data_IF_754301713930
#
_entry.id   IF_754301713930
#
_cell.length_a   1.000
_cell.length_b   1.000
_cell.length_c   1.000
_cell.angle_alpha   90.00
_cell.angle_beta   90.00
_cell.angle_gamma   90.00
#
_symmetry.space_group_name_H-M   'P 1'
#
loop_
_entity.id
_entity.type
_entity.pdbx_description
1 polymer ?
#
# COMPACT_ATOMS: atom_id res chain seq x y z
N UNK A 1 -19.40 -8.48 5.14
CA UNK A 1 -18.95 -7.29 4.39
C UNK A 1 -19.50 -7.75 2.53
N UNK A 2 -20.20 -9.11 2.73
CA UNK A 2 -20.69 -9.24 1.23
C UNK A 2 -21.91 -8.72 1.18
N UNK A 3 -22.98 -8.49 2.53
CA UNK A 3 -24.20 -7.66 2.48
C UNK A 3 -23.96 -5.94 2.61
N UNK A 4 -23.05 -5.90 3.07
CA UNK A 4 -22.62 -3.88 2.94
C UNK A 4 -22.42 -3.80 1.76
N UNK A 5 -21.39 -3.92 0.78
CA UNK A 5 -21.21 -4.24 -0.47
C UNK A 5 -22.43 -4.27 -1.43
N UNK A 6 -23.11 -5.55 -1.66
CA UNK A 6 -24.49 -5.63 -2.06
C UNK A 6 -25.48 -4.73 -2.40
N UNK A 7 -25.61 -3.73 -0.60
CA UNK A 7 -26.50 -2.65 0.05
C UNK A 7 -25.85 -1.17 -0.88
N UNK A 8 -24.47 -1.28 -1.02
CA UNK A 8 -24.15 0.15 -1.94
C UNK A 8 -24.18 -0.26 -3.25
N UNK A 9 -23.79 -1.36 -3.83
CA UNK A 9 -24.31 -1.42 -5.45
C UNK A 9 -25.56 -1.11 -5.54
N UNK A 10 -26.75 -1.68 -4.75
CA UNK A 10 -28.17 -1.37 -4.88
C UNK A 10 -28.40 0.14 -5.07
N UNK A 11 -27.89 0.42 -3.99
CA UNK A 11 -28.09 2.29 -3.67
C UNK A 11 -27.50 2.76 -4.96
N UNK A 12 -26.17 2.73 -5.57
CA UNK A 12 -25.44 3.47 -6.90
C UNK A 12 -26.52 3.05 -8.00
N UNK A 13 -26.81 1.88 -8.47
CA UNK A 13 -27.97 1.38 -9.14
C UNK A 13 -28.74 2.13 -8.99
N UNK A 14 -29.44 2.61 -8.11
CA UNK A 14 -31.19 3.35 -8.26
C UNK A 14 -30.22 5.11 -7.96
N UNK A 15 -29.03 5.67 -7.77
CA UNK A 15 -28.82 6.53 -8.23
C UNK A 15 -28.81 7.06 -9.89
N UNK A 16 -28.03 6.19 -10.26
CA UNK A 16 -27.59 6.38 -11.64
C UNK A 16 -29.15 5.75 -12.25
N UNK A 17 -30.09 5.39 -12.09
CA UNK A 17 -31.19 5.37 -12.76
C UNK A 17 -32.26 6.52 -12.58
N UNK A 18 -32.18 7.03 -11.73
CA UNK A 18 -32.84 8.44 -11.00
C UNK A 18 -32.32 9.15 -11.89
N UNK A 19 -30.83 9.73 -12.16
CA UNK A 19 -30.50 10.43 -12.98
C UNK A 19 -30.63 10.54 -14.50
N UNK A 20 -30.42 9.01 -14.38
CA UNK A 20 -31.23 8.71 -16.21
C UNK A 20 -32.37 9.09 -16.69
N UNK A 21 -33.36 8.82 -15.60
CA UNK A 21 -34.18 8.98 -16.13
C UNK A 21 -34.95 10.53 -15.77
N UNK A 22 -34.39 11.43 -14.63
CA UNK A 22 -35.12 12.69 -14.55
C UNK A 22 -34.19 13.54 -15.77
N UNK A 23 -33.39 13.05 -16.13
CA UNK A 23 -32.30 14.21 -17.32
C UNK A 23 -32.16 13.91 -18.27
N UNK A 24 -32.90 12.47 -18.76
CA UNK A 24 -32.40 12.16 -20.20
C UNK A 24 -30.91 11.92 -20.62
N UNK A 25 -30.33 11.81 -19.94
CA UNK A 25 -29.10 11.47 -20.19
C UNK A 25 -28.47 10.17 -20.14
N UNK A 26 -27.28 9.26 -20.67
CA UNK A 26 -26.39 8.64 -20.25
C UNK A 26 -25.27 8.84 -19.19
N UNK A 27 -25.41 7.78 -17.95
CA UNK A 27 -24.29 7.99 -17.12
C UNK A 27 -23.25 6.98 -17.44
N UNK A 28 -21.92 7.38 -16.97
CA UNK A 28 -20.70 6.60 -17.24
C UNK A 28 -19.97 6.85 -15.95
N UNK A 29 -19.06 5.66 -15.48
CA UNK A 29 -18.32 5.75 -14.15
C UNK A 29 -17.27 4.88 -14.56
N UNK A 30 -16.39 5.13 -13.82
CA UNK A 30 -14.88 4.59 -13.49
C UNK A 30 -14.26 4.16 -12.49
N UNK A 31 -14.99 3.07 -12.06
CA UNK A 31 -15.29 2.03 -10.75
C UNK A 31 -13.91 1.25 -10.46
N UNK A 32 -12.67 2.38 -10.72
CA UNK A 32 -11.15 1.99 -10.24
C UNK A 32 -11.14 0.57 -9.53
N UNK A 33 -11.50 1.68 -8.14
CA UNK A 33 -11.29 0.62 -6.43
C UNK A 33 -11.77 -0.29 -6.53
N UNK A 34 -13.52 -0.15 -7.02
CA UNK A 34 -14.76 -0.76 -6.54
C UNK A 34 -14.29 -2.07 -7.30
N UNK A 35 -14.00 -2.94 -8.31
CA UNK A 35 -13.16 -3.80 -9.37
C UNK A 35 -11.82 -4.24 -8.63
N UNK A 36 -11.18 -3.67 -8.07
CA UNK A 36 -9.79 -4.20 -7.91
C UNK A 36 -9.26 -4.26 -6.63
N UNK A 37 -10.36 -4.03 -5.84
CA UNK A 37 -10.31 -3.66 -4.07
C UNK A 37 -9.86 -5.62 -3.76
N UNK A 38 -8.59 -5.33 -2.73
CA UNK A 38 -8.37 -6.18 -2.09
C UNK A 38 -7.75 -7.48 -3.53
N UNK A 39 -7.75 -7.10 -4.71
CA UNK A 39 -7.25 -7.84 -5.85
C UNK A 39 -5.63 -7.77 -5.56
N UNK A 40 -4.49 -7.04 -4.86
CA UNK A 40 -3.25 -7.68 -5.06
C UNK A 40 -2.66 -6.97 -3.23
N UNK A 41 -1.16 -7.50 -3.33
CA UNK A 41 -0.97 -7.49 -2.14
C UNK A 41 0.99 -7.25 -2.06
N UNK A 42 1.14 -6.18 -1.47
CA UNK A 42 2.96 -5.78 -1.96
C UNK A 42 3.58 -6.63 -0.38
N UNK A 43 4.77 -7.64 -1.36
CA UNK A 43 5.31 -8.01 0.47
C UNK A 43 6.78 -7.02 -0.22
N UNK A 44 7.19 -6.53 0.91
CA UNK A 44 8.66 -6.10 1.46
C UNK A 44 9.27 -6.63 2.44
N UNK A 45 10.26 -6.19 2.27
CA UNK A 45 11.63 -7.17 3.49
C UNK A 45 11.80 -6.10 4.14
N UNK A 46 11.97 -6.28 5.44
CA UNK A 46 12.65 -4.95 6.32
C UNK A 46 14.34 -4.75 6.13
N UNK A 47 15.05 -4.35 5.67
CA UNK A 47 16.41 -3.61 5.38
C UNK A 47 17.16 -3.71 6.36
N UNK A 48 16.77 -2.65 7.16
CA UNK A 48 17.29 -2.24 8.92
C UNK A 48 16.23 -1.76 9.75
N UNK A 49 16.64 -1.58 10.82
CA UNK A 49 15.98 -0.46 11.89
C UNK A 49 17.43 0.61 12.36
N UNK A 50 16.89 2.19 12.62
CA UNK A 50 17.30 2.67 12.43
C UNK A 50 16.26 3.77 13.92
N UNK A 51 17.37 4.11 14.89
CA UNK A 51 16.52 4.82 16.15
C UNK A 51 17.36 6.79 15.67
N UNK A 52 16.01 7.45 15.24
CA UNK A 52 16.40 8.57 15.68
C UNK A 52 15.54 9.50 16.42
N UNK A 53 15.20 9.22 17.47
CA UNK A 53 13.86 9.97 18.01
C UNK A 53 12.84 9.21 17.60
N UNK A 54 12.83 8.39 16.31
CA UNK A 54 12.04 7.26 16.06
C UNK A 54 12.45 6.44 15.60
N UNK A 55 11.79 5.15 16.04
CA UNK A 55 12.24 4.27 15.41
C UNK A 55 11.57 3.96 14.25
N UNK A 56 12.96 3.84 13.19
CA UNK A 56 12.25 3.82 11.86
C UNK A 56 13.11 2.81 11.30
N UNK A 57 11.39 1.72 10.40
CA UNK A 57 11.71 0.70 9.43
C UNK A 57 12.50 0.90 7.87
N UNK A 58 13.63 0.20 7.76
CA UNK A 58 13.91 0.39 6.09
C UNK A 58 13.32 -0.48 5.63
N UNK A 59 12.60 -0.39 4.77
CA UNK A 59 12.35 -1.34 3.60
C UNK A 59 12.72 -1.19 2.61
N UNK A 60 12.49 -2.70 1.64
CA UNK A 60 13.10 -2.52 0.14
C UNK A 60 11.82 -1.94 -0.86
N UNK A 61 11.05 -1.92 -0.14
CA UNK A 61 9.27 -0.99 -0.80
C UNK A 61 9.84 0.27 -1.00
N UNK A 62 9.24 1.24 -1.83
CA UNK A 62 9.57 3.06 -1.50
C UNK A 62 7.82 3.31 -1.79
N UNK A 63 7.59 4.29 -1.01
CA UNK A 63 6.51 4.89 -1.18
C UNK A 63 6.12 5.55 -2.44
N UNK A 64 7.61 6.06 -3.15
CA UNK A 64 7.73 7.09 -4.29
C UNK A 64 7.87 6.24 -5.81
N UNK A 65 8.40 4.96 -5.47
CA UNK A 65 8.29 4.15 -6.54
C UNK A 65 6.93 3.44 -6.62
N UNK A 66 6.42 2.43 -5.42
CA UNK A 66 5.92 1.21 -5.86
C UNK A 66 4.60 1.53 -5.06
N UNK A 67 4.20 2.94 -4.56
CA UNK A 67 2.82 3.40 -4.03
C UNK A 67 2.70 4.93 -4.10
N UNK A 68 2.95 5.37 -5.26
CA UNK A 68 3.48 7.04 -5.34
C UNK A 68 2.01 7.70 -4.87
N UNK A 69 0.98 7.25 -4.75
CA UNK A 69 -0.40 7.68 -4.35
C UNK A 69 -0.37 7.79 -2.77
N UNK A 70 0.44 7.03 -2.07
CA UNK A 70 0.52 7.28 -0.40
C UNK A 70 1.24 8.88 -0.44
N UNK A 71 2.19 9.58 -1.50
CA UNK A 71 2.77 10.63 -1.19
C UNK A 71 1.54 11.94 -2.53
N UNK A 72 0.99 11.59 -3.50
CA UNK A 72 0.53 12.16 -4.00
C UNK A 72 -1.16 12.30 -3.40
N UNK A 73 -1.81 11.47 -3.34
CA UNK A 73 -3.10 11.84 -2.58
C UNK A 73 -3.09 11.23 -0.60
N UNK A 74 -2.26 11.86 0.15
CA UNK A 74 -1.83 11.26 0.96
C UNK A 74 -2.51 10.57 2.16
N UNK A 75 -2.11 9.24 2.14
CA UNK A 75 -3.00 7.98 3.30
C UNK A 75 -1.57 7.12 3.42
N UNK A 76 -2.24 6.56 4.61
CA UNK A 76 -1.32 5.26 5.25
C UNK A 76 -1.94 3.84 4.67
N UNK A 77 -1.18 3.68 4.31
CA UNK A 77 -1.58 1.93 3.56
C UNK A 77 -2.19 0.78 4.34
N UNK A 78 -2.89 0.37 4.03
CA UNK A 78 -3.65 -1.40 5.10
C UNK A 78 -1.82 -1.98 5.14
N UNK A 79 -1.88 -2.49 6.14
CA UNK A 79 -0.59 -3.03 6.26
C UNK A 79 -1.26 -4.62 7.23
N UNK A 80 -0.68 -5.70 7.23
CA UNK A 80 -1.23 -6.69 7.64
C UNK A 80 -0.95 -7.04 9.04
N UNK A 81 -1.53 -7.55 9.82
CA UNK A 81 -0.84 -7.60 11.35
C UNK A 81 -0.22 -6.28 12.46
N UNK A 82 -0.79 -5.08 11.37
CA UNK A 82 -0.39 -3.89 12.45
C UNK A 82 -1.70 -2.91 12.21
N UNK A 83 -1.66 -1.94 13.49
CA UNK A 83 -2.47 -0.62 13.30
C UNK A 83 -2.02 0.23 12.71
N UNK A 84 -2.07 1.18 11.77
CA UNK A 84 -2.20 2.41 11.45
C UNK A 84 -2.48 3.40 12.43
N UNK A 85 -1.58 4.32 12.48
CA UNK A 85 -1.13 5.48 13.53
C UNK A 85 -1.60 6.65 12.24
N UNK A 86 -2.67 6.98 13.01
CA UNK A 86 -3.78 8.52 11.97
C UNK A 86 -2.71 10.23 12.25
N UNK A 87 -2.79 10.02 13.46
CA UNK A 87 -1.98 11.17 14.14
C UNK A 87 -0.75 11.16 15.04
N UNK A 88 0.24 11.71 14.55
CA UNK A 88 1.42 11.43 14.91
C UNK A 88 1.86 12.53 15.81
N UNK A 89 1.26 12.87 17.10
CA UNK A 89 1.88 13.53 18.28
C UNK A 89 3.32 12.73 18.64
N UNK A 90 4.19 13.41 19.33
CA UNK A 90 5.37 13.44 19.77
C UNK A 90 5.46 12.69 20.41
N UNK A 91 4.31 12.70 21.20
CA UNK A 91 3.90 11.72 22.88
C UNK A 91 3.78 10.27 22.25
N UNK A 92 3.28 9.88 20.56
CA UNK A 92 3.04 8.73 20.35
C UNK A 92 4.31 7.55 20.13
N UNK A 93 5.82 8.52 20.27
CA UNK A 93 6.55 8.09 20.02
C UNK A 93 7.46 7.15 21.18
N UNK A 94 6.84 8.09 22.69
CA UNK A 94 7.37 7.42 24.14
C UNK A 94 6.78 5.81 23.73
N UNK A 95 7.70 5.19 24.20
CA UNK A 95 7.68 3.45 24.70
C UNK A 95 6.11 3.13 24.82
N UNK A 96 5.26 2.36 24.32
CA UNK A 96 4.27 2.21 24.56
C UNK A 96 3.77 1.47 25.97
N UNK A 97 3.11 2.00 26.81
CA UNK A 97 3.13 0.99 28.31
C UNK A 97 2.20 -0.46 27.93
N UNK A 98 1.66 -0.35 27.12
CA UNK A 98 0.89 -2.20 26.98
C UNK A 98 1.94 -2.58 26.53
N UNK A 99 3.27 -2.47 26.10
CA UNK A 99 4.34 -3.41 25.41
C UNK A 99 4.54 -3.19 23.72
N UNK A 100 3.18 -2.46 23.29
CA UNK A 100 3.56 -2.41 22.23
C UNK A 100 4.61 -2.14 21.23
N UNK A 101 5.13 -2.16 20.05
CA UNK A 101 6.04 -1.57 18.57
C UNK A 101 5.47 -0.50 18.57
N UNK A 102 6.16 0.65 18.35
CA UNK A 102 5.79 1.73 16.82
C UNK A 102 7.22 2.03 16.07
N UNK A 103 6.70 1.67 15.00
CA UNK A 103 7.58 2.18 13.46
C UNK A 103 6.95 2.99 12.70
N UNK A 104 7.88 4.06 12.43
CA UNK A 104 7.63 4.46 10.87
C UNK A 104 8.43 3.55 9.69
N UNK A 105 7.79 3.46 8.85
CA UNK A 105 7.95 2.82 7.55
C UNK A 105 8.86 3.81 6.78
N UNK A 106 9.52 3.74 5.96
CA UNK A 106 10.81 4.28 4.83
C UNK A 106 10.97 3.01 4.05
N UNK A 107 11.90 4.50 3.59
CA UNK A 107 13.01 3.44 2.42
C UNK A 107 14.35 4.27 1.98
N UNK A 108 15.15 3.35 1.46
CA UNK A 108 16.59 4.15 1.12
C UNK A 108 16.39 4.82 0.14
N UNK A 109 15.49 5.56 -0.51
CA UNK A 109 15.67 6.57 -1.83
C UNK A 109 16.42 7.69 -1.40
N UNK A 110 16.67 8.63 -1.29
CA UNK A 110 17.60 10.04 -1.42
C UNK A 110 16.09 10.84 -0.82
N UNK A 111 14.86 10.40 -1.33
CA UNK A 111 13.62 11.45 -1.00
C UNK A 111 13.68 11.56 0.78
N UNK A 112 13.65 12.34 0.87
CA UNK A 112 13.51 12.74 2.63
C UNK A 112 12.23 12.59 3.02
N UNK A 113 10.99 12.72 2.01
CA UNK A 113 9.25 12.22 1.98
C UNK A 113 8.94 10.69 2.19
N UNK A 114 9.78 9.85 1.74
CA UNK A 114 9.90 8.31 1.17
C UNK A 114 9.84 7.43 2.98
N UNK A 115 8.46 8.14 3.11
CA UNK A 115 7.64 7.60 4.07
C UNK A 115 6.70 7.00 3.58
N UNK A 116 6.42 5.64 3.86
CA UNK A 116 4.91 4.81 4.27
C UNK A 116 3.42 5.27 4.91
N UNK A 117 4.36 5.78 6.09
CA UNK A 117 3.31 5.80 7.50
C UNK A 117 4.16 5.22 8.85
N UNK A 118 2.89 5.24 9.94
CA UNK A 118 3.71 4.90 10.81
C UNK A 118 2.70 4.10 11.73
N UNK A 119 3.28 3.18 11.88
CA UNK A 119 2.69 1.64 12.26
C UNK A 119 2.79 1.47 13.85
N UNK A 120 1.96 0.66 14.40
CA UNK A 120 1.47 -0.35 16.07
C UNK A 120 1.23 -2.01 15.03
N UNK A 121 2.32 -2.13 16.39
CA UNK A 121 2.62 -3.95 15.80
C UNK A 121 2.87 -4.89 17.65
N UNK A 122 2.08 -5.78 17.05
CA UNK A 122 2.12 -6.02 18.75
C UNK A 122 3.45 -7.18 19.10
N UNK A 123 4.42 -7.57 17.90
CA UNK A 123 5.17 -7.58 18.59
C UNK A 123 6.85 -7.22 17.56
N UNK A 124 8.10 -7.52 18.15
CA UNK A 124 8.72 -6.57 17.58
C UNK A 124 8.78 -6.92 15.77
N UNK A 125 8.94 -5.86 15.51
CA UNK A 125 9.96 -6.01 13.68
C UNK A 125 11.28 -5.84 13.91
N UNK A 126 11.85 -6.83 12.85
CA UNK A 126 13.74 -6.76 12.82
C UNK A 126 13.85 -7.01 11.55
N UNK A 127 15.33 -6.59 11.02
CA UNK A 127 15.70 -6.47 9.90
C UNK A 127 15.72 -8.26 9.19
N UNK A 128 15.07 -8.41 7.86
CA UNK A 128 14.90 -9.49 7.45
C UNK A 128 13.17 -10.00 7.58
N UNK A 129 12.29 -9.25 8.41
CA UNK A 129 11.02 -9.64 8.58
C UNK A 129 10.57 -9.22 7.19
N UNK A 130 9.25 -9.98 7.39
CA UNK A 130 8.12 -10.01 5.74
C UNK A 130 7.29 -9.03 6.22
N UNK A 131 6.64 -8.04 5.89
CA UNK A 131 5.76 -6.91 6.06
C UNK A 131 4.59 -7.20 4.44
N UNK A 132 3.26 -7.21 5.01
CA UNK A 132 2.25 -7.48 3.90
C UNK A 132 1.67 -6.15 3.53
N UNK A 133 1.89 -5.00 2.74
CA UNK A 133 0.99 -4.26 2.79
C UNK A 133 -0.25 -4.74 1.52
N UNK A 134 -1.69 -4.27 2.04
CA UNK A 134 -3.14 -4.83 1.49
C UNK A 134 -3.19 -4.13 0.56
N UNK A 135 -4.45 -4.03 -0.38
CA UNK A 135 -5.08 -3.55 -1.49
C UNK A 135 -4.13 -2.95 -2.64
N UNK A 136 -3.18 -3.40 -2.65
CA UNK A 136 -1.71 -3.27 -3.43
C UNK A 136 -1.93 -3.01 -4.97
N UNK A 137 -3.37 -3.65 -5.77
CA UNK A 137 -3.66 -3.48 -6.77
C UNK A 137 -3.72 -2.30 -7.51
N UNK A 138 -4.20 -0.76 -7.23
CA UNK A 138 -4.69 -0.01 -7.76
C UNK A 138 -3.59 1.03 -7.22
N UNK A 139 -3.04 1.61 -8.72
CA UNK A 139 -2.37 3.07 -8.61
C UNK A 139 -1.06 2.50 -7.98
N UNK A 140 -0.64 1.25 -7.77
CA UNK A 140 0.69 1.07 -7.32
C UNK A 140 1.62 0.30 -8.81
N UNK A 141 1.34 -1.26 -8.91
CA UNK A 141 1.89 -1.55 -9.99
C UNK A 141 1.96 -0.74 -11.77
N UNK A 142 0.77 0.43 -11.95
CA UNK A 142 0.72 0.53 -12.80
C UNK A 142 1.37 2.33 -12.93
N UNK A 143 1.75 2.52 -11.81
CA UNK A 143 2.51 3.60 -11.82
C UNK A 143 3.84 3.53 -10.75
N UNK A 144 4.12 2.11 -10.51
CA UNK A 144 5.77 2.09 -10.73
C UNK A 144 6.79 2.80 -11.32
N UNK A 145 7.72 2.99 -10.44
CA UNK A 145 8.97 3.26 -11.42
C UNK A 145 10.34 2.91 -10.26
N UNK A 146 11.21 3.21 -11.21
CA UNK A 146 12.62 2.70 -10.81
C UNK A 146 13.50 4.19 -10.20
N UNK A 147 12.74 5.24 -9.76
CA UNK A 147 13.68 6.16 -9.41
C UNK A 147 14.94 6.08 -7.91
N UNK A 148 15.82 6.79 -8.03
CA UNK A 148 17.19 5.72 -7.43
C UNK A 148 17.74 4.77 -7.85
N UNK A 149 17.10 4.14 -8.95
CA UNK A 149 17.47 2.73 -9.24
C UNK A 149 16.61 1.35 -8.59
N UNK A 150 16.09 1.87 -7.42
CA UNK A 150 14.77 1.13 -7.23
C UNK A 150 14.38 0.13 -8.08
N UNK A 151 14.61 -1.43 -7.57
CA UNK A 151 13.98 -2.05 -8.57
C UNK A 151 12.68 -2.28 -8.68
N UNK A 152 11.98 -2.46 -9.95
CA UNK A 152 10.41 -3.16 -9.78
C UNK A 152 9.94 -4.19 -8.71
N UNK A 153 9.24 -4.38 -8.46
CA UNK A 153 8.62 -5.75 -7.57
C UNK A 153 8.21 -6.42 -8.91
N UNK A 154 8.79 -7.96 -8.36
CA UNK A 154 8.30 -9.11 -9.00
C UNK A 154 6.93 -8.98 -9.00
N UNK A 155 6.34 -9.55 -9.96
CA UNK A 155 4.31 -10.22 -10.14
C UNK A 155 4.29 -11.28 -10.02
N UNK A 156 3.79 -11.94 -9.15
CA UNK A 156 3.17 -13.05 -8.82
C UNK A 156 1.91 -13.31 -8.81
N UNK A 157 1.43 -14.50 -9.47
CA UNK A 157 -0.16 -14.57 -9.28
C UNK A 157 -0.48 -15.87 -8.25
N UNK A 158 -1.78 -15.54 -7.03
CA UNK A 158 -1.55 -16.65 -5.90
C UNK A 158 -3.38 -17.29 -6.87
N UNK A 159 -3.19 -18.24 -6.46
CA UNK A 159 -4.52 -18.91 -6.95
C UNK A 159 -5.72 -19.31 -5.49
N UNK A 160 -6.43 -19.81 -5.85
CA UNK A 160 -7.88 -19.74 -5.03
C UNK A 160 -7.61 -21.15 -3.68
N UNK A 161 -5.86 -21.76 -3.55
CA UNK A 161 -5.12 -22.71 -2.59
C UNK A 161 -4.24 -22.17 -2.00
N UNK A 162 -4.22 -20.56 -2.06
CA UNK A 162 -3.34 -19.65 -1.62
C UNK A 162 -1.99 -20.24 -2.54
N UNK A 163 -1.47 -21.06 -3.65
CA UNK A 163 -0.25 -21.24 -4.06
C UNK A 163 0.15 -20.10 -4.91
N UNK A 164 1.20 -20.00 -5.12
CA UNK A 164 1.75 -18.69 -5.77
C UNK A 164 3.00 -18.92 -6.78
N UNK A 165 2.78 -18.38 -8.52
CA UNK A 165 3.78 -18.63 -9.32
C UNK A 165 4.23 -17.34 -9.67
N UNK A 166 5.02 -17.45 -10.21
CA UNK A 166 6.00 -15.86 -10.24
C UNK A 166 5.26 -16.12 -12.09
N UNK A 167 5.02 -14.54 -12.59
CA UNK A 167 4.18 -14.43 -13.55
C UNK A 167 5.43 -13.46 -14.33
N UNK A 168 5.92 -12.33 -13.70
CA UNK A 168 6.95 -10.87 -13.70
C UNK A 168 8.08 -11.06 -13.13
N UNK A 169 9.06 -11.19 -13.67
CA UNK A 169 10.46 -10.51 -12.88
C UNK A 169 10.69 -9.50 -13.69
N UNK A 170 11.49 -8.95 -13.07
CA UNK A 170 12.28 -7.45 -13.21
C UNK A 170 13.36 -7.46 -12.87
N UNK A 171 14.42 -6.90 -13.74
CA UNK A 171 15.79 -7.34 -12.99
C UNK A 171 16.59 -5.64 -13.58
N UNK A 172 17.55 -5.50 -13.64
CA UNK A 172 18.28 -4.24 -14.15
C UNK A 172 17.87 -3.91 -15.14
N UNK A 173 17.45 -4.53 -16.50
CA UNK A 173 17.61 -3.90 -18.06
C UNK A 173 16.28 -3.63 -17.65
N UNK A 174 15.24 -3.80 -16.78
CA UNK A 174 14.16 -3.00 -16.85
C UNK A 174 14.98 -0.91 -16.41
N UNK A 175 15.70 -1.29 -15.43
CA UNK A 175 16.15 0.33 -15.22
C UNK A 175 17.00 0.61 -16.28
N UNK A 176 17.82 -0.06 -17.16
CA UNK A 176 18.93 0.52 -18.12
C UNK A 176 18.25 1.15 -19.47
N UNK A 177 16.77 0.47 -19.65
CA UNK A 177 15.97 0.66 -20.56
C UNK A 177 15.82 2.24 -20.83
N UNK A 178 15.39 2.34 -19.90
CA UNK A 178 14.94 3.69 -19.53
C UNK A 178 15.78 4.97 -19.61
N UNK A 179 17.50 5.02 -19.36
CA UNK A 179 18.26 5.37 -19.87
C UNK A 179 18.79 5.83 -20.97
#
# INVERSE_FOLDING_TARGET
ASDVYKRQIKRLEKCINHVKKTYNVDVYVEPGEAVALNAGYLVTTVLDKVENGITTLILDASAACHMPDVLEMPYVPPLRDAVKLDDINADIWEKPADGRFRYRLSSYTCLAGDITGDYEFDSEVNAGDRLVFEDMAIYSMVKNNTFNGIPLPDIAIMDVNGDCRLWKHFDYDEFKRRL
#
